data_IF_876106798183
#
_entry.id   IF_876106798183
#
_cell.length_a   1.000
_cell.length_b   1.000
_cell.length_c   1.000
_cell.angle_alpha   90.00
_cell.angle_beta   90.00
_cell.angle_gamma   90.00
#
_symmetry.space_group_name_H-M   'P 1'
#
loop_
_entity.id
_entity.type
_entity.pdbx_description
1 polymer ?
#
# COMPACT_ATOMS: atom_id res chain seq x y z
N UNK A 1 2.75 10.41 -19.32
CA UNK A 1 2.73 8.91 -17.96
C UNK A 1 3.45 7.68 -18.17
N UNK A 2 3.77 6.71 -17.57
CA UNK A 2 4.24 5.75 -18.05
C UNK A 2 3.71 4.55 -16.61
N UNK A 3 3.60 3.44 -17.50
CA UNK A 3 3.01 2.07 -16.74
C UNK A 3 3.28 0.72 -17.63
N UNK A 4 3.24 0.27 -16.32
CA UNK A 4 3.78 -1.35 -16.53
C UNK A 4 3.21 -2.37 -17.15
N UNK A 5 3.20 -2.96 -18.06
CA UNK A 5 1.94 -4.02 -18.74
C UNK A 5 2.68 -5.29 -17.73
N UNK A 6 2.11 -6.10 -17.22
CA UNK A 6 2.30 -7.40 -16.68
C UNK A 6 3.44 -8.27 -17.57
N UNK A 7 3.35 -7.78 -18.82
CA UNK A 7 4.58 -8.67 -19.44
C UNK A 7 5.93 -8.31 -18.91
N UNK A 8 6.10 -7.05 -17.91
CA UNK A 8 7.46 -5.89 -17.59
C UNK A 8 7.66 -4.88 -18.53
N UNK A 9 7.00 -4.46 -19.72
CA UNK A 9 7.58 -3.98 -20.56
C UNK A 9 6.55 -2.47 -20.04
N UNK A 10 7.99 -1.46 -20.24
CA UNK A 10 7.10 0.23 -20.04
C UNK A 10 6.78 0.77 -21.39
N UNK A 11 5.07 1.26 -21.16
CA UNK A 11 4.44 1.90 -22.04
C UNK A 11 4.61 3.66 -21.97
N UNK A 12 4.65 4.00 -22.58
CA UNK A 12 4.36 5.56 -22.64
C UNK A 12 3.12 5.63 -22.86
N UNK A 13 2.26 6.62 -21.67
CA UNK A 13 0.77 6.62 -22.09
C UNK A 13 0.56 7.84 -22.28
N UNK A 14 0.64 8.52 -23.87
CA UNK A 14 -0.03 10.18 -24.28
C UNK A 14 -0.78 10.30 -23.21
N UNK A 15 -0.89 11.61 -22.55
CA UNK A 15 -1.86 12.39 -21.82
C UNK A 15 -3.38 12.66 -22.53
N UNK A 16 -3.70 12.86 -23.60
CA UNK A 16 -4.82 12.98 -24.24
C UNK A 16 -5.20 11.41 -25.09
N UNK A 17 -4.84 10.18 -25.14
CA UNK A 17 -4.32 9.03 -25.79
C UNK A 17 -5.85 8.61 -25.23
N UNK A 18 -6.35 7.97 -26.23
CA UNK A 18 -7.99 6.59 -25.43
C UNK A 18 -6.96 6.18 -24.17
N UNK A 19 -8.55 5.48 -23.34
CA UNK A 19 -8.44 5.01 -22.57
C UNK A 19 -8.26 3.44 -22.68
N UNK A 20 -7.65 2.92 -23.72
CA UNK A 20 -7.04 1.67 -24.33
C UNK A 20 -5.66 1.38 -25.08
N UNK A 21 -4.94 0.93 -24.42
CA UNK A 21 -3.56 1.05 -25.24
C UNK A 21 -3.40 -0.50 -25.17
N UNK A 22 -2.56 -1.08 -26.50
CA UNK A 22 -2.32 -2.36 -26.32
C UNK A 22 -0.45 -2.32 -26.23
N UNK A 23 -0.24 -3.56 -25.34
CA UNK A 23 0.91 -3.72 -25.02
C UNK A 23 1.74 -4.69 -26.77
N UNK A 24 2.69 -3.58 -27.20
CA UNK A 24 3.72 -4.26 -28.35
C UNK A 24 4.18 -5.55 -28.11
N UNK A 25 4.33 -5.73 -26.96
CA UNK A 25 5.52 -7.39 -26.49
C UNK A 25 4.45 -8.26 -26.00
N UNK A 26 2.96 -8.21 -25.41
CA UNK A 26 2.42 -9.30 -25.51
C UNK A 26 0.44 -9.21 -26.39
N UNK A 27 0.59 -8.19 -26.54
CA UNK A 27 -0.50 -7.51 -27.72
C UNK A 27 -1.63 -7.26 -26.37
N UNK A 28 -1.72 -7.36 -25.11
CA UNK A 28 -2.36 -7.20 -23.89
C UNK A 28 -3.24 -6.42 -24.02
N UNK A 29 -4.34 -6.02 -24.27
CA UNK A 29 -5.48 -4.40 -23.87
C UNK A 29 -5.68 -4.18 -22.89
N UNK A 30 -4.83 -2.87 -22.57
CA UNK A 30 -4.60 -2.51 -21.03
C UNK A 30 -5.43 -1.51 -21.06
N UNK A 31 -6.49 -1.36 -20.01
CA UNK A 31 -7.08 -0.20 -19.69
C UNK A 31 -6.59 0.45 -18.65
N UNK A 32 -6.27 1.89 -19.15
CA UNK A 32 -5.51 3.11 -18.66
C UNK A 32 -6.89 3.81 -17.53
N UNK A 33 -6.60 3.52 -16.17
CA UNK A 33 -7.23 4.38 -15.49
C UNK A 33 -6.92 5.61 -15.09
N UNK A 34 -7.22 6.84 -15.39
CA UNK A 34 -6.67 8.00 -15.35
C UNK A 34 -7.42 8.73 -14.15
N UNK A 35 -6.98 8.41 -13.10
CA UNK A 35 -7.46 9.15 -11.71
C UNK A 35 -7.34 10.79 -12.29
N UNK A 36 -8.36 11.49 -12.83
CA UNK A 36 -8.75 12.76 -12.61
C UNK A 36 -8.91 13.10 -11.60
N UNK A 37 -7.92 13.93 -10.92
CA UNK A 37 -8.09 14.81 -9.21
C UNK A 37 -8.70 15.56 -9.75
N UNK A 38 -10.60 15.33 -8.90
CA UNK A 38 -11.48 16.07 -8.74
C UNK A 38 -12.75 15.16 -10.02
N UNK A 39 -12.55 13.99 -10.38
CA UNK A 39 -13.54 13.73 -10.67
C UNK A 39 -14.48 12.49 -9.88
N UNK A 40 -15.11 12.97 -8.79
CA UNK A 40 -16.02 12.16 -8.64
C UNK A 40 -17.16 12.11 -9.37
N UNK A 41 -17.76 10.31 -9.37
CA UNK A 41 -18.46 9.92 -10.22
C UNK A 41 -19.05 10.83 -11.51
N UNK A 42 -19.02 10.39 -12.40
CA UNK A 42 -19.39 11.83 -13.73
C UNK A 42 -20.94 12.19 -13.93
N UNK A 43 -21.40 11.79 -12.53
CA UNK A 43 -22.99 12.56 -12.31
C UNK A 43 -23.80 13.30 -11.58
N UNK A 44 -22.32 14.06 -10.66
CA UNK A 44 -22.46 14.57 -9.59
C UNK A 44 -23.22 14.87 -8.38
N UNK A 45 -22.89 12.96 -8.16
CA UNK A 45 -23.01 12.66 -6.74
C UNK A 45 -22.37 12.17 -6.25
N UNK A 46 -22.36 12.11 -4.89
CA UNK A 46 -21.14 11.36 -3.97
C UNK A 46 -21.96 10.17 -2.84
N UNK A 47 -21.32 9.02 -3.12
CA UNK A 47 -21.81 7.65 -3.25
C UNK A 47 -20.54 7.13 -1.62
N UNK A 48 -21.50 6.88 -0.81
CA UNK A 48 -20.93 6.36 0.48
C UNK A 48 -22.04 5.60 1.53
N UNK A 49 -21.36 5.13 2.53
CA UNK A 49 -21.80 3.96 3.65
C UNK A 49 -22.26 4.49 4.62
N UNK A 50 -23.81 4.47 4.52
CA UNK A 50 -24.11 4.11 6.59
C UNK A 50 -23.72 3.08 7.02
N UNK A 51 -23.87 3.41 8.49
CA UNK A 51 -22.43 2.43 9.40
C UNK A 51 -24.31 1.07 9.70
N UNK A 52 -25.32 1.28 8.82
CA UNK A 52 -26.62 0.20 9.37
C UNK A 52 -26.45 -0.42 8.10
N UNK A 53 -25.41 -0.39 7.14
CA UNK A 53 -25.01 -1.23 5.61
C UNK A 53 -25.54 -0.52 4.99
N UNK A 54 -26.64 0.69 4.44
CA UNK A 54 -27.38 1.44 3.47
C UNK A 54 -25.96 2.19 2.64
N UNK A 55 -26.18 1.61 1.41
CA UNK A 55 -25.47 2.62 -0.05
C UNK A 55 -26.08 4.19 0.70
N UNK A 56 -25.41 5.10 0.41
CA UNK A 56 -26.56 6.41 0.16
C UNK A 56 -25.42 7.18 -0.79
N UNK A 57 -26.59 8.07 -1.70
CA UNK A 57 -26.32 8.73 -2.65
C UNK A 57 -26.85 10.19 -2.54
N UNK A 58 -25.70 10.99 -2.49
CA UNK A 58 -25.96 12.53 -2.10
C UNK A 58 -25.66 13.61 -3.54
N UNK A 59 -26.83 14.27 -4.09
CA UNK A 59 -26.30 15.00 -4.60
C UNK A 59 -25.03 16.31 -4.19
N UNK A 60 -24.05 16.57 -5.44
CA UNK A 60 -23.37 17.71 -5.17
C UNK A 60 -24.11 19.32 -5.73
N UNK A 61 -24.10 19.97 -4.72
CA UNK A 61 -25.07 20.95 -5.31
C UNK A 61 -24.40 22.33 -6.58
N UNK A 62 -24.95 22.75 -7.04
CA UNK A 62 -24.80 23.41 -8.53
C UNK A 62 -22.94 24.05 -8.43
N UNK A 63 -23.12 24.65 -7.25
CA UNK A 63 -21.94 25.24 -7.05
C UNK A 63 -20.90 24.61 -6.34
N UNK A 64 -20.82 22.99 -6.77
CA UNK A 64 -19.50 22.12 -6.52
C UNK A 64 -19.14 21.79 -5.08
N UNK A 65 -20.64 22.54 -3.80
CA UNK A 65 -20.58 21.96 -2.75
C UNK A 65 -21.56 21.05 -2.34
N UNK A 66 -20.58 19.85 -1.40
CA UNK A 66 -21.09 18.97 -1.00
C UNK A 66 -21.69 18.88 0.48
N UNK A 67 -23.11 18.71 0.69
CA UNK A 67 -23.71 18.92 1.87
C UNK A 67 -22.52 18.27 3.05
N UNK A 68 -22.62 18.75 4.36
CA UNK A 68 -21.37 17.98 5.41
C UNK A 68 -22.30 16.42 5.83
N UNK A 69 -23.38 16.81 5.70
CA UNK A 69 -24.00 15.14 6.11
C UNK A 69 -25.48 15.23 5.43
N UNK A 70 -25.40 13.96 5.26
CA UNK A 70 -26.73 13.23 4.41
C UNK A 70 -27.60 12.16 5.86
N UNK A 71 -29.35 12.14 5.78
CA UNK A 71 -29.83 11.60 6.92
C UNK A 71 -30.27 10.18 5.29
N UNK A 72 -29.77 8.87 6.53
CA UNK A 72 -30.28 7.99 6.24
C UNK A 72 -31.51 7.55 6.29
N UNK A 73 -32.16 6.88 4.95
CA UNK A 73 -34.06 6.81 5.24
C UNK A 73 -34.37 5.74 5.71
N UNK A 74 -33.71 4.68 6.08
CA UNK A 74 -33.43 3.38 6.72
C UNK A 74 -33.56 3.22 8.06
N UNK A 75 -32.38 3.91 8.57
CA UNK A 75 -31.89 4.12 9.91
C UNK A 75 -32.33 5.47 10.74
N UNK A 76 -32.48 6.29 9.82
CA UNK A 76 -32.71 8.17 10.01
C UNK A 76 -31.53 8.60 10.69
N UNK A 77 -30.04 7.84 10.57
CA UNK A 77 -28.95 8.61 11.53
C UNK A 77 -28.82 9.56 10.33
N UNK A 78 -27.91 10.82 10.46
CA UNK A 78 -27.55 11.96 10.19
C UNK A 78 -26.04 11.08 9.73
N UNK A 79 -25.58 10.50 8.55
CA UNK A 79 -24.51 10.61 8.01
C UNK A 79 -23.28 12.10 7.63
N UNK A 80 -22.12 11.74 8.02
CA UNK A 80 -21.47 12.96 7.57
C UNK A 80 -20.87 12.28 5.79
N UNK A 81 -20.85 13.24 5.04
CA UNK A 81 -20.51 13.06 4.14
C UNK A 81 -18.92 12.69 3.95
N UNK A 82 -17.95 12.38 3.09
CA UNK A 82 -16.57 12.31 3.26
C UNK A 82 -16.53 13.03 2.15
N UNK A 83 -15.45 14.34 2.43
CA UNK A 83 -14.93 15.40 1.26
C UNK A 83 -13.93 15.00 0.92
N UNK A 84 -13.68 14.49 -1.10
CA UNK A 84 -12.77 14.36 -1.30
C UNK A 84 -11.67 14.49 -1.22
N UNK A 85 -11.05 15.49 0.15
CA UNK A 85 -9.88 15.99 0.75
C UNK A 85 -9.57 15.76 2.10
N UNK A 86 -10.95 15.10 2.93
CA UNK A 86 -10.75 15.17 3.98
C UNK A 86 -10.34 14.02 4.49
N UNK A 87 -8.84 13.88 4.50
CA UNK A 87 -9.05 12.50 5.79
C UNK A 87 -9.09 13.27 7.03
N UNK A 88 -10.18 12.30 7.56
CA UNK A 88 -10.27 12.96 8.94
C UNK A 88 -9.73 14.09 9.80
N UNK A 89 -8.70 15.08 9.75
CA UNK A 89 -8.22 15.99 10.25
C UNK A 89 -9.10 16.23 11.64
N UNK A 90 -8.58 14.85 12.47
CA UNK A 90 -9.24 15.35 14.06
C UNK A 90 -9.07 16.63 14.83
N UNK A 91 -9.91 16.97 15.03
CA UNK A 91 -9.40 18.61 16.09
C UNK A 91 -8.21 18.49 16.48
N UNK A 92 -7.50 19.16 16.29
CA UNK A 92 -5.74 19.45 17.33
C UNK A 92 -5.92 19.24 18.33
N UNK A 93 -6.94 18.66 19.64
CA UNK A 93 -6.75 18.41 20.62
C UNK A 93 -7.13 16.88 20.52
N UNK A 94 -7.09 15.90 19.90
CA UNK A 94 -7.46 14.47 19.67
C UNK A 94 -5.88 13.84 19.41
N UNK A 95 -5.70 13.10 20.50
CA UNK A 95 -4.40 12.29 20.80
C UNK A 95 -4.22 11.03 19.11
N UNK A 96 -5.00 11.28 18.03
CA UNK A 96 -4.27 10.67 17.09
C UNK A 96 -4.41 11.82 15.79
N UNK A 97 -4.80 12.89 16.19
CA UNK A 97 -4.20 13.84 15.14
C UNK A 97 -2.71 14.13 15.32
N UNK A 98 -2.70 14.43 13.93
CA UNK A 98 -1.27 14.65 13.06
C UNK A 98 -0.05 15.45 13.51
N UNK A 99 0.50 14.86 14.58
CA UNK A 99 1.36 15.64 15.43
C UNK A 99 1.78 16.83 14.85
N UNK A 100 1.81 17.47 15.07
CA UNK A 100 2.72 19.53 14.35
C UNK A 100 4.29 19.28 14.95
N UNK A 101 4.64 17.76 15.44
CA UNK A 101 5.89 17.91 16.57
C UNK A 101 6.78 16.97 16.36
N UNK A 102 7.11 17.07 15.28
CA UNK A 102 8.29 16.78 14.01
C UNK A 102 8.63 17.41 13.44
N UNK A 103 9.67 18.82 14.34
CA UNK A 103 10.58 19.81 13.57
C UNK A 103 11.40 18.90 12.52
N UNK A 104 11.91 19.87 12.00
CA UNK A 104 13.60 19.73 10.74
C UNK A 104 14.24 18.77 11.83
N UNK A 105 14.54 19.52 12.93
CA UNK A 105 15.65 18.81 13.62
C UNK A 105 15.11 17.19 14.61
N UNK A 106 13.83 17.19 14.84
CA UNK A 106 13.60 15.88 15.01
C UNK A 106 13.70 14.62 13.61
N UNK A 107 13.29 15.59 12.77
CA UNK A 107 13.14 14.76 11.71
C UNK A 107 15.10 14.14 11.15
N UNK A 108 15.85 15.27 11.34
CA UNK A 108 17.33 14.62 11.03
C UNK A 108 17.48 13.91 12.14
N UNK A 109 17.08 13.35 13.42
CA UNK A 109 17.78 12.91 14.62
C UNK A 109 17.38 11.37 14.24
N UNK A 110 15.93 11.71 13.95
CA UNK A 110 15.27 9.94 13.15
C UNK A 110 16.36 9.17 11.97
N UNK A 111 16.46 10.02 10.89
CA UNK A 111 17.34 10.01 9.99
C UNK A 111 18.90 9.16 10.18
N UNK A 112 19.26 10.01 11.55
CA UNK A 112 20.66 9.66 12.24
C UNK A 112 20.58 8.60 12.74
N UNK A 113 19.35 8.19 13.75
CA UNK A 113 19.35 6.94 13.79
C UNK A 113 18.90 5.72 13.09
N UNK A 114 18.22 5.53 12.28
CA UNK A 114 17.70 4.77 11.39
C UNK A 114 18.88 4.28 10.44
N UNK A 115 19.95 5.35 10.19
CA UNK A 115 21.25 4.82 9.44
C UNK A 115 21.84 3.91 10.57
N UNK A 116 22.21 4.46 11.88
CA UNK A 116 22.82 3.57 12.72
C UNK A 116 22.18 2.48 12.89
N UNK A 117 20.88 2.17 13.18
CA UNK A 117 19.97 0.84 13.17
C UNK A 117 19.92 -0.18 12.03
N UNK A 118 19.78 0.92 10.53
CA UNK A 118 19.82 -0.32 9.45
C UNK A 118 21.35 -0.72 9.30
N UNK A 119 22.51 -0.34 9.68
CA UNK A 119 23.91 -0.47 9.77
C UNK A 119 24.29 -1.59 10.14
N UNK A 120 23.54 -1.85 11.98
CA UNK A 120 23.63 -2.53 12.82
C UNK A 120 23.16 -3.67 12.40
N UNK A 121 21.51 -3.72 11.48
CA UNK A 121 20.90 -4.96 10.83
C UNK A 121 21.35 -5.53 9.30
N UNK A 122 22.19 -5.12 8.99
CA UNK A 122 23.01 -5.12 7.72
C UNK A 122 24.45 -6.21 7.58
N UNK A 123 24.56 -6.40 9.30
CA UNK A 123 24.99 -7.55 9.18
C UNK A 123 24.79 -9.00 8.38
N UNK A 124 25.41 -9.36 7.28
CA UNK A 124 24.72 -10.72 6.95
C UNK A 124 24.39 -11.63 7.94
N UNK A 125 22.47 -11.40 8.48
CA UNK A 125 21.35 -12.42 8.80
C UNK A 125 21.84 -13.37 7.73
N UNK A 126 22.76 -14.23 7.62
CA UNK A 126 22.41 -15.63 7.52
C UNK A 126 20.92 -15.90 8.41
N UNK A 127 20.51 -15.61 7.66
CA UNK A 127 18.87 -16.02 8.42
C UNK A 127 18.75 -17.55 8.09
N UNK A 128 19.40 -18.56 9.76
CA UNK A 128 19.57 -19.36 9.74
C UNK A 128 17.59 -19.74 10.51
N UNK A 129 17.58 -19.80 9.24
CA UNK A 129 15.83 -20.28 8.94
C UNK A 129 15.47 -21.37 10.37
N UNK A 130 14.38 -21.38 10.95
CA UNK A 130 14.13 -21.86 11.92
C UNK A 130 13.86 -23.44 11.60
N UNK A 131 15.15 -24.37 11.47
CA UNK A 131 14.58 -25.59 10.45
C UNK A 131 15.96 -26.28 10.08
N UNK A 132 17.10 -25.37 9.94
CA UNK A 132 18.29 -26.08 9.36
C UNK A 132 19.88 -26.04 10.70
N UNK A 133 19.75 -27.26 10.57
CA UNK A 133 21.26 -27.85 11.14
C UNK A 133 22.62 -26.92 10.44
N UNK A 134 23.80 -27.17 10.79
CA UNK A 134 24.90 -26.66 9.69
C UNK A 134 25.86 -27.83 9.50
N UNK A 135 26.39 -28.10 8.23
CA UNK A 135 27.05 -29.60 8.20
C UNK A 135 28.17 -29.29 8.48
N UNK A 136 29.02 -30.02 9.48
CA UNK A 136 29.94 -29.79 9.96
C UNK A 136 31.60 -30.31 8.89
N UNK A 137 31.18 -30.59 7.65
CA UNK A 137 31.94 -31.12 6.72
C UNK A 137 32.50 -29.82 5.87
N UNK A 138 31.12 -28.69 5.55
CA UNK A 138 31.30 -27.52 4.71
C UNK A 138 30.79 -26.26 5.09
N UNK A 139 30.12 -26.32 6.45
CA UNK A 139 29.43 -25.10 7.02
C UNK A 139 28.04 -25.19 6.41
N UNK A 140 27.16 -25.49 5.17
CA UNK A 140 26.11 -25.13 4.94
C UNK A 140 25.44 -25.46 5.59
N UNK A 141 23.94 -24.84 5.31
CA UNK A 141 23.10 -25.11 6.27
C UNK A 141 21.95 -26.16 4.95
N UNK A 142 21.94 -27.08 6.47
CA UNK A 142 20.98 -28.74 6.07
C UNK A 142 19.93 -28.42 6.89
N UNK A 143 18.82 -29.08 6.23
CA UNK A 143 17.66 -29.46 6.87
C UNK A 143 17.29 -30.26 7.74
N UNK A 144 16.83 -30.13 9.16
CA UNK A 144 16.77 -30.67 10.38
C UNK A 144 16.90 -32.24 9.91
N UNK A 145 15.91 -32.87 9.11
CA UNK A 145 15.65 -34.16 8.73
C UNK A 145 17.08 -34.68 8.16
N UNK A 146 17.62 -34.38 7.40
CA UNK A 146 18.71 -34.74 6.46
C UNK A 146 19.91 -35.24 7.49
N UNK A 147 20.14 -36.90 6.64
CA UNK A 147 21.28 -37.74 6.98
C UNK A 147 22.76 -37.27 6.57
N UNK A 148 22.82 -36.50 5.23
CA UNK A 148 23.62 -36.62 4.31
C UNK A 148 23.73 -34.69 3.82
N UNK A 149 24.81 -34.04 3.78
CA UNK A 149 24.79 -33.32 3.20
C UNK A 149 24.36 -33.10 2.12
N UNK A 150 23.81 -32.40 1.55
CA UNK A 150 23.54 -32.10 -0.29
C UNK A 150 24.55 -31.92 -1.42
N UNK A 151 25.80 -31.13 -0.34
CA UNK A 151 26.53 -30.60 -1.32
C UNK A 151 27.77 -31.03 -1.28
N UNK A 152 28.57 -31.63 0.16
CA UNK A 152 29.38 -32.07 0.38
C UNK A 152 29.54 -33.43 0.26
N UNK A 153 28.30 -34.10 0.46
CA UNK A 153 28.29 -35.45 1.01
C UNK A 153 28.17 -36.08 2.43
N UNK A 154 29.09 -35.36 3.08
CA UNK A 154 29.17 -35.23 5.08
C UNK A 154 28.26 -36.35 5.10
N UNK A 155 27.93 -37.08 6.08
CA UNK A 155 26.93 -37.06 7.53
C UNK A 155 26.57 -36.42 8.11
N UNK A 156 25.19 -35.93 8.58
CA UNK A 156 24.89 -34.66 9.28
C UNK A 156 24.13 -35.75 10.77
N UNK A 157 24.91 -35.95 12.04
CA UNK A 157 24.49 -36.64 12.51
C UNK A 157 23.23 -36.01 14.06
N UNK A 158 22.05 -36.62 13.49
CA UNK A 158 21.01 -36.25 14.53
C UNK A 158 21.33 -35.68 15.91
N UNK A 159 20.61 -34.69 16.59
CA UNK A 159 20.84 -34.35 17.89
C UNK A 159 19.98 -34.26 18.61
#
# INVERSE_FOLDING_TARGET
>A
MKATCRCGHILDVPEDGSDRIVCPKCAAKIRIRRIVPGAPGADGYIRFACPCGRRLKVKIDDEGSHPPAGKCPDCGQIVPVPTPGSNPALPASHPESQTAELDAVDMALLEKWARGHLARTAAPAIKAEAGLRVCPGCGRPVHLGAVACRECGTHVPKR
#
